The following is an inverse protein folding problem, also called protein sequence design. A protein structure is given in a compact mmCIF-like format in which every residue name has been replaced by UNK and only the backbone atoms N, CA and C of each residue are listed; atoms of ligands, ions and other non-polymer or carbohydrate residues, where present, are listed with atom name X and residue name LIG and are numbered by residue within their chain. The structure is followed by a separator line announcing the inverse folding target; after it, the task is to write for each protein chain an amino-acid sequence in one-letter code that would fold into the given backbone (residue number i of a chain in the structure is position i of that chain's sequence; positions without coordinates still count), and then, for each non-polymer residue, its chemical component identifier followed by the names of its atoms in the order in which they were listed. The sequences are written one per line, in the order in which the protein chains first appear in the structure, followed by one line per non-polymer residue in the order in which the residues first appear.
data_IF_624235641845
#
_entry.id   IF_624235641845
#
_cell.length_a   1.000
_cell.length_b   1.000
_cell.length_c   1.000
_cell.angle_alpha   90.00
_cell.angle_beta   90.00
_cell.angle_gamma   90.00
#
_symmetry.space_group_name_H-M   'P 1'
#
loop_
_entity.id
_entity.type
_entity.pdbx_description
1 polymer ?
#
# COMPACT_ATOMS: atom_id res chain seq x y z
N UNK A 1 11.07 -15.28 9.93
CA UNK A 1 9.87 -15.86 9.51
C UNK A 1 10.05 -16.10 8.37
N UNK A 2 9.35 -17.40 7.35
CA UNK A 2 9.25 -18.16 6.39
C UNK A 2 7.84 -17.31 5.74
N UNK A 3 7.79 -16.59 4.31
CA UNK A 3 6.98 -16.45 3.35
C UNK A 3 6.99 -17.14 2.24
N UNK A 4 5.94 -17.75 1.80
CA UNK A 4 6.20 -18.11 0.25
C UNK A 4 5.69 -17.51 -0.77
N UNK A 5 6.18 -17.75 -2.21
CA UNK A 5 6.08 -16.75 -3.15
C UNK A 5 4.71 -16.06 -3.32
N UNK A 6 3.40 -17.30 -3.35
CA UNK A 6 2.29 -16.87 -3.49
C UNK A 6 2.04 -15.63 -2.61
N UNK A 7 2.54 -15.90 -0.98
CA UNK A 7 2.18 -14.83 -0.14
C UNK A 7 2.54 -13.47 -0.37
N UNK A 8 4.20 -13.65 -1.19
CA UNK A 8 4.10 -12.22 -1.57
C UNK A 8 3.82 -12.05 -2.59
N UNK A 9 3.59 -12.41 -3.47
CA UNK A 9 2.44 -12.17 -4.71
C UNK A 9 1.22 -11.91 -4.56
N UNK A 10 0.24 -12.46 -3.47
CA UNK A 10 -0.99 -11.53 -2.97
C UNK A 10 -0.51 -10.43 -2.29
N UNK A 11 0.30 -10.55 -1.33
CA UNK A 11 0.98 -9.06 -0.58
C UNK A 11 0.78 -8.01 -1.68
N UNK A 12 1.68 -8.08 -2.71
CA UNK A 12 1.53 -7.15 -4.12
C UNK A 12 0.61 -7.06 -4.55
N UNK A 13 -0.27 -7.78 -4.68
CA UNK A 13 -2.00 -7.42 -5.54
C UNK A 13 -2.04 -6.71 -4.44
N UNK A 14 -2.82 -7.37 -3.62
CA UNK A 14 -3.21 -6.34 -2.63
C UNK A 14 -2.78 -5.10 -2.25
N UNK A 15 -1.57 -4.69 -2.35
CA UNK A 15 -1.14 -3.21 -2.70
C UNK A 15 -1.12 -2.48 -3.33
N UNK A 16 -1.00 -2.89 -4.67
CA UNK A 16 -1.69 -2.32 -6.03
C UNK A 16 -2.99 -2.13 -6.28
N UNK A 17 -3.40 -2.70 -5.57
CA UNK A 17 -5.38 -2.56 -5.20
C UNK A 17 -5.42 -1.39 -4.38
N UNK A 18 -4.45 -1.38 -3.31
CA UNK A 18 -5.38 -0.15 -2.67
C UNK A 18 -5.11 1.10 -2.88
N UNK A 19 -3.44 0.87 -3.47
CA UNK A 19 -3.02 2.10 -3.72
C UNK A 19 -3.38 2.78 -4.75
N UNK A 20 -4.43 1.98 -5.58
CA UNK A 20 -5.52 2.55 -6.99
C UNK A 20 -6.64 3.03 -6.41
N UNK A 21 -7.37 2.31 -5.37
CA UNK A 21 -8.52 2.69 -4.78
C UNK A 21 -8.06 3.76 -4.01
N UNK A 22 -6.82 4.33 -3.31
CA UNK A 22 -6.33 5.55 -3.09
C UNK A 22 -6.52 6.87 -4.18
N UNK A 23 -6.74 6.52 -4.88
CA UNK A 23 -6.56 7.61 -6.61
C UNK A 23 -5.07 8.03 -6.53
N UNK A 24 -3.76 7.12 -5.89
CA UNK A 24 -2.42 7.32 -5.89
C UNK A 24 -1.61 7.05 -7.70
N UNK A 25 -1.10 7.83 -8.04
CA UNK A 25 -0.95 7.77 -9.80
C UNK A 25 0.44 8.06 -9.84
N UNK A 26 1.18 7.89 -10.98
CA UNK A 26 2.45 7.24 -11.52
C UNK A 26 3.49 6.89 -10.23
N UNK A 27 2.90 5.91 -9.85
CA UNK A 27 3.94 5.58 -8.79
C UNK A 27 4.92 4.39 -8.64
N UNK A 28 5.68 4.12 -8.17
CA UNK A 28 6.71 2.65 -7.73
C UNK A 28 6.23 2.06 -6.45
N UNK A 29 6.21 0.84 -6.64
CA UNK A 29 6.25 0.29 -5.18
C UNK A 29 7.00 -1.09 -4.86
N UNK A 30 7.24 -1.03 -3.46
CA UNK A 30 8.07 -2.71 -3.09
C UNK A 30 7.31 -2.82 -2.50
N UNK A 31 6.80 -3.91 -1.83
CA UNK A 31 6.48 -5.28 -0.83
C UNK A 31 7.46 -5.65 0.03
N UNK A 32 8.25 -5.84 0.88
CA UNK A 32 9.13 -6.52 1.58
C UNK A 32 8.37 -7.19 3.07
N UNK A 33 8.82 -8.20 2.70
CA UNK A 33 8.83 -8.89 4.09
C UNK A 33 9.29 -8.74 5.93
N UNK A 34 9.28 -8.35 6.50
CA UNK A 34 10.05 -8.18 7.73
C UNK A 34 9.03 -8.79 8.35
N UNK A 35 10.36 -8.89 9.81
CA UNK A 35 9.48 -9.83 10.67
C UNK A 35 7.77 -9.50 11.47
N UNK A 36 7.31 -10.27 11.57
CA UNK A 36 5.70 -10.21 11.79
C UNK A 36 4.92 -9.09 11.06
N UNK A 37 5.74 -8.53 10.07
CA UNK A 37 4.75 -7.55 9.12
C UNK A 37 5.31 -7.21 8.03
N UNK A 38 4.55 -6.68 6.73
CA UNK A 38 4.72 -6.77 5.76
C UNK A 38 5.62 -4.65 5.58
N UNK A 39 6.80 -4.43 4.85
CA UNK A 39 7.12 -2.82 4.52
C UNK A 39 6.80 -2.83 3.35
N UNK A 40 5.94 -1.76 3.07
CA UNK A 40 5.72 -1.21 1.73
C UNK A 40 6.06 0.48 1.65
N UNK A 41 7.37 0.12 0.88
CA UNK A 41 7.72 1.56 0.40
C UNK A 41 6.78 2.23 -1.14
N UNK A 42 6.45 3.20 -0.93
CA UNK A 42 6.10 3.73 -2.25
C UNK A 42 6.39 4.87 -2.48
N UNK A 43 7.21 4.92 -3.90
CA UNK A 43 7.40 6.29 -4.32
C UNK A 43 6.60 7.11 -5.54
N UNK A 44 5.90 8.20 -5.15
CA UNK A 44 4.86 8.77 -5.91
C UNK A 44 5.66 10.35 -6.67
N UNK A 45 5.10 10.53 -7.40
CA UNK A 45 5.10 11.91 -8.13
C UNK A 45 4.17 13.04 -7.09
N UNK A 46 4.90 14.14 -6.66
CA UNK A 46 4.26 14.90 -6.02
C UNK A 46 4.44 16.68 -6.83
N UNK A 47 4.05 17.74 -6.35
CA UNK A 47 4.29 18.90 -6.88
C UNK A 47 5.64 19.17 -7.06
N UNK A 48 6.71 18.79 -6.05
CA UNK A 48 8.06 19.11 -5.67
C UNK A 48 8.61 18.02 -6.11
N UNK A 49 8.76 16.85 -7.09
CA UNK A 49 9.39 15.86 -7.72
C UNK A 49 8.56 15.04 -7.04
N UNK A 50 9.82 13.72 -6.56
CA UNK A 50 9.17 12.51 -5.96
C UNK A 50 9.10 12.63 -4.47
N UNK A 51 8.51 11.72 -4.03
CA UNK A 51 8.36 11.42 -2.67
C UNK A 51 8.59 9.95 -2.10
N UNK A 52 9.39 9.42 -1.34
CA UNK A 52 8.98 8.24 -0.92
C UNK A 52 8.58 8.14 0.64
N UNK A 53 7.12 7.54 1.01
CA UNK A 53 6.63 7.08 1.80
C UNK A 53 6.92 5.48 2.52
N UNK A 54 7.49 4.91 3.59
CA UNK A 54 7.42 3.65 4.11
C UNK A 54 6.17 3.60 4.70
N UNK A 55 4.77 2.95 4.17
CA UNK A 55 4.02 1.85 5.17
C UNK A 55 3.92 0.75 5.62
N UNK A 56 3.36 0.12 6.88
CA UNK A 56 3.26 -0.79 7.53
C UNK A 56 2.06 -1.45 7.56
N UNK A 57 2.08 -2.86 7.29
CA UNK A 57 0.62 -3.59 7.17
C UNK A 57 0.93 -4.89 8.17
N UNK A 58 0.38 -5.57 9.65
CA UNK A 58 0.64 -6.42 9.72
C UNK A 58 0.28 -7.84 8.81
N UNK A 59 1.15 -8.86 8.92
CA UNK A 59 0.74 -9.83 7.99
C UNK A 59 -0.62 -9.97 7.78
N UNK A 60 -1.61 -10.81 8.52
CA UNK A 60 -2.68 -10.89 8.02
C UNK A 60 -3.30 -9.61 7.35
N UNK A 61 -3.35 -8.84 8.06
CA UNK A 61 -4.04 -7.84 7.69
C UNK A 61 -3.89 -7.38 5.44
N UNK A 62 -2.92 -7.24 5.70
CA UNK A 62 -2.06 -6.83 4.33
C UNK A 62 -2.80 -8.43 3.20
N UNK A 63 -2.66 -9.22 3.91
CA UNK A 63 -3.62 -10.53 2.57
C UNK A 63 -4.83 -10.72 2.96
N UNK A 64 -5.48 -10.69 4.04
CA UNK A 64 -6.69 -10.47 3.87
C UNK A 64 -8.00 -9.30 3.51
N UNK A 65 -7.14 -8.31 3.35
CA UNK A 65 -7.97 -6.98 2.56
C UNK A 65 -8.52 -7.19 1.27
N UNK A 66 -7.78 -8.07 0.50
CA UNK A 66 -8.44 -8.38 -0.57
C UNK A 66 -10.03 -8.86 -0.92
N UNK A 67 -9.93 -10.27 0.44
CA UNK A 67 -11.31 -10.69 0.44
C UNK A 67 -12.29 -9.80 1.69
N UNK A 68 -11.57 -9.69 2.43
CA UNK A 68 -12.21 -8.60 4.15
C UNK A 68 -12.43 -6.91 3.94
N UNK A 69 -13.46 -6.94 3.52
CA UNK A 69 -13.72 -5.01 3.19
C UNK A 69 -13.66 -4.27 4.24
N UNK A 70 -13.68 -4.73 5.43
CA UNK A 70 -13.26 -3.85 6.65
C UNK A 70 -12.16 -3.70 6.94
N UNK A 71 -11.04 -5.09 6.95
CA UNK A 71 -9.59 -4.72 6.64
C UNK A 71 -9.12 -3.84 6.06
N UNK A 72 -9.95 -4.08 4.17
CA UNK A 72 -9.68 -2.74 3.17
C UNK A 72 -9.74 -1.57 4.23
N UNK A 73 -10.66 -1.35 4.28
CA UNK A 73 -11.78 0.14 4.75
C UNK A 73 -10.52 0.46 5.34
N UNK A 74 -10.37 -0.13 6.58
CA UNK A 74 -9.01 0.79 7.20
C UNK A 74 -7.73 0.60 7.46
N UNK A 75 -7.24 -0.14 6.22
CA UNK A 75 -5.64 -0.10 5.60
C UNK A 75 -6.22 1.52 4.77
N UNK A 76 -7.35 1.33 4.05
CA UNK A 76 -7.50 3.03 3.13
C UNK A 76 -7.17 3.99 3.76
N UNK A 77 -8.07 4.00 5.11
CA UNK A 77 -7.78 5.12 5.98
C UNK A 77 -6.66 5.18 6.68
N UNK A 78 -5.78 4.16 6.96
CA UNK A 78 -4.12 4.36 7.38
C UNK A 78 -3.40 5.24 6.78
N UNK A 79 -3.20 4.24 5.28
CA UNK A 79 -2.05 4.78 4.11
C UNK A 79 -2.87 5.91 3.39
N UNK A 80 -4.14 6.58 3.40
CA UNK A 80 -4.52 7.18 2.63
C UNK A 80 -4.11 8.97 3.52
N UNK A 81 -3.89 8.29 4.81
CA UNK A 81 -3.75 9.44 5.16
C UNK A 81 -1.77 10.02 5.19
N UNK A 82 -1.00 8.63 5.19
CA UNK A 82 0.05 8.33 4.86
C UNK A 82 0.81 9.35 3.62
N UNK A 83 -1.01 8.65 2.50
CA UNK A 83 -0.16 9.01 0.90
C UNK A 83 -0.46 10.40 0.89
N UNK A 84 -1.42 11.31 1.18
CA UNK A 84 -2.28 12.32 1.06
C UNK A 84 -1.27 13.07 0.21
N UNK A 85 -0.06 13.23 0.22
CA UNK A 85 0.48 14.00 -1.15
C UNK A 85 0.78 13.39 -2.46
N UNK A 86 0.51 11.99 -1.92
CA UNK A 86 0.78 11.30 -3.62
C UNK A 86 -0.57 11.12 -4.31
N UNK A 87 -1.91 11.26 -3.72
CA UNK A 87 -3.34 11.08 -4.02
C UNK A 87 -3.43 12.00 -5.09
N UNK A 88 -4.07 11.90 -6.54
CA UNK A 88 -4.25 12.93 -6.98
C UNK A 88 -5.12 14.11 -6.79
N UNK A 89 -3.87 14.99 -7.27
CA UNK A 89 -5.59 17.04 -6.23
C UNK A 89 -6.25 16.48 -6.99
N UNK A 90 -7.73 16.54 -6.16
CA UNK A 90 -9.31 16.05 -7.07
C UNK A 90 -9.56 16.82 -8.38
N UNK A 91 -9.87 15.44 -9.66
CA UNK A 91 -9.85 16.52 -10.99
C UNK A 91 -11.02 17.05 -10.48
N UNK A 92 -10.67 18.79 -10.82
CA UNK A 92 -11.88 19.61 -10.90
C UNK A 92 -12.13 19.23 -12.12
#
# INVERSE_FOLDING_TARGET
MRITGDELERARAATENLLEELGVEAYLFQVEPRDGHWEVGVECAVRQGWQRTVLRAGRERLLESWEQGEIRDALLEEWGRELEDCRKEGGG
#
